data_IF_281572633330
#
_entry.id   IF_281572633330
#
_cell.length_a   1.000
_cell.length_b   1.000
_cell.length_c   1.000
_cell.angle_alpha   90.00
_cell.angle_beta   90.00
_cell.angle_gamma   90.00
#
_symmetry.space_group_name_H-M   'P 1'
#
loop_
_entity.id
_entity.type
_entity.pdbx_description
1 polymer ?
#
# COMPACT_ATOMS: atom_id res chain seq x y z
N UNK A 1 -22.52 -13.56 13.28
CA UNK A 1 -22.00 -13.42 11.52
C UNK A 1 -20.59 -13.30 11.57
N UNK A 2 -20.39 -13.73 10.71
CA UNK A 2 -19.11 -14.61 10.26
C UNK A 2 -17.93 -13.09 9.68
N UNK A 3 -17.67 -12.42 10.70
CA UNK A 3 -16.54 -11.47 10.47
C UNK A 3 -15.40 -12.22 9.15
N UNK A 4 -15.76 -12.00 7.78
CA UNK A 4 -14.69 -12.07 6.93
C UNK A 4 -13.78 -11.28 7.14
N UNK A 5 -12.44 -11.65 7.62
CA UNK A 5 -11.03 -10.82 7.29
C UNK A 5 -10.60 -10.46 6.13
N UNK A 6 -10.53 -8.50 6.32
CA UNK A 6 -10.17 -8.10 5.08
C UNK A 6 -8.99 -8.35 4.41
N UNK A 7 -9.47 -8.39 2.81
CA UNK A 7 -8.17 -8.91 1.73
C UNK A 7 -6.97 -7.29 1.50
N UNK A 8 -5.95 -7.92 1.55
CA UNK A 8 -5.02 -6.76 1.11
C UNK A 8 -4.63 -7.52 -0.22
N UNK A 9 -4.68 -6.51 -1.62
CA UNK A 9 -4.74 -6.43 -2.91
C UNK A 9 -3.25 -5.53 -3.49
N UNK A 10 -2.30 -5.93 -3.67
CA UNK A 10 -1.53 -5.21 -4.13
C UNK A 10 -1.11 -5.14 -5.33
N UNK A 11 -1.40 -4.02 -5.94
CA UNK A 11 -1.15 -3.67 -7.61
C UNK A 11 0.34 -3.56 -7.65
N UNK A 12 0.58 -4.88 -9.33
CA UNK A 12 1.87 -4.46 -9.38
C UNK A 12 1.52 -4.24 -11.20
N UNK A 13 2.78 -3.50 -11.51
CA UNK A 13 2.94 -3.30 -12.69
C UNK A 13 4.25 -2.29 -12.88
N UNK A 14 4.46 -1.84 -13.88
CA UNK A 14 5.89 -0.84 -14.53
C UNK A 14 5.63 0.58 -14.24
N UNK A 15 6.39 1.15 -13.98
CA UNK A 15 6.26 2.69 -13.30
C UNK A 15 5.45 3.56 -14.46
N UNK A 16 4.86 4.87 -13.79
CA UNK A 16 3.72 5.68 -14.58
C UNK A 16 2.80 5.07 -15.40
N UNK A 17 2.46 3.60 -14.85
CA UNK A 17 0.90 2.81 -15.66
C UNK A 17 -0.86 3.37 -14.46
N UNK A 18 -0.41 4.45 -14.30
CA UNK A 18 -1.39 4.92 -12.95
C UNK A 18 -2.07 4.00 -12.31
N UNK A 19 -1.26 3.00 -11.54
CA UNK A 19 -1.68 1.73 -10.53
C UNK A 19 -1.90 2.89 -8.98
N UNK A 20 -1.77 4.17 -8.93
CA UNK A 20 -1.97 4.99 -7.48
C UNK A 20 -3.10 5.52 -8.08
N UNK A 21 -4.00 5.94 -9.41
CA UNK A 21 -4.64 6.42 -9.40
C UNK A 21 -5.54 5.06 -9.71
N UNK A 22 -5.83 4.16 -10.14
CA UNK A 22 -6.29 2.80 -9.97
C UNK A 22 -6.29 2.21 -8.22
N UNK A 23 -5.78 2.09 -7.74
CA UNK A 23 -5.94 2.07 -6.40
C UNK A 23 -6.66 2.89 -5.10
N UNK A 24 -6.46 4.37 -5.51
CA UNK A 24 -7.58 4.86 -4.97
C UNK A 24 -9.13 5.05 -5.82
N UNK A 25 -8.92 4.84 -7.16
CA UNK A 25 -9.86 4.61 -7.40
C UNK A 25 -11.08 3.38 -7.11
N UNK A 26 -10.19 2.43 -6.79
CA UNK A 26 -10.85 0.94 -6.39
C UNK A 26 -10.93 1.07 -5.10
N UNK A 27 -10.59 1.95 -3.91
CA UNK A 27 -10.80 2.04 -2.64
C UNK A 27 -11.99 2.72 -2.33
N UNK A 28 -11.99 3.98 -3.50
CA UNK A 28 -13.81 4.07 -3.63
C UNK A 28 -14.47 3.60 -3.82
N UNK A 29 -14.14 2.66 -5.33
CA UNK A 29 -15.40 2.11 -5.58
C UNK A 29 -16.05 0.76 -4.67
N UNK A 30 -15.06 0.33 -4.20
CA UNK A 30 -15.11 -1.07 -3.07
C UNK A 30 -15.63 -0.43 -1.92
N UNK A 31 -15.78 0.36 -1.37
CA UNK A 31 -15.83 1.10 0.11
C UNK A 31 -14.43 0.39 0.96
N UNK A 32 -13.23 0.02 0.27
CA UNK A 32 -12.12 -0.51 0.60
C UNK A 32 -10.99 0.95 1.10
N UNK A 33 -10.31 0.45 1.75
CA UNK A 33 -8.79 1.53 2.22
C UNK A 33 -7.87 1.48 1.26
N UNK A 34 -6.95 2.37 1.27
CA UNK A 34 -5.97 2.66 0.38
C UNK A 34 -4.89 2.86 1.21
N UNK A 35 -3.86 2.21 0.58
CA UNK A 35 -2.11 2.23 1.76
C UNK A 35 -1.53 2.89 0.34
N UNK A 36 -0.87 3.66 0.35
CA UNK A 36 0.01 4.57 -0.45
C UNK A 36 1.30 3.68 -0.63
N UNK A 37 2.34 3.71 -1.68
CA UNK A 37 3.76 3.15 -1.77
C UNK A 37 4.67 3.94 -0.56
N UNK A 38 5.05 3.49 0.16
CA UNK A 38 6.27 3.74 1.09
C UNK A 38 7.45 3.93 0.93
N UNK A 39 8.21 3.26 -0.36
CA UNK A 39 9.28 3.93 -1.19
C UNK A 39 8.99 5.32 -1.72
N UNK A 40 7.89 5.06 -2.46
CA UNK A 40 7.28 6.49 -3.53
C UNK A 40 7.73 8.23 -2.31
N UNK A 41 6.82 8.02 -1.09
CA UNK A 41 6.80 8.56 -0.14
C UNK A 41 8.54 8.96 0.27
N UNK A 42 9.23 7.96 0.42
CA UNK A 42 10.67 8.19 0.75
C UNK A 42 11.13 9.21 -0.40
N UNK A 43 11.33 8.70 -1.92
CA UNK A 43 11.71 9.26 -2.87
C UNK A 43 11.53 10.93 -2.76
N UNK A 44 10.14 10.80 -2.46
CA UNK A 44 9.19 12.47 -2.68
C UNK A 44 9.82 12.93 -1.92
N UNK A 45 10.16 12.62 0.00
CA UNK A 45 10.33 13.30 0.43
C UNK A 45 11.88 13.77 0.65
N UNK A 46 12.73 12.99 0.33
CA UNK A 46 14.58 12.82 -0.08
C UNK A 46 14.69 13.09 -1.34
N UNK A 47 14.11 13.30 -2.46
CA UNK A 47 14.00 14.24 -3.34
C UNK A 47 15.64 12.98 -4.41
N UNK A 48 15.39 11.22 -3.64
CA UNK A 48 16.41 10.47 -4.10
C UNK A 48 16.01 8.79 -4.11
N UNK A 49 16.66 7.85 -4.70
CA UNK A 49 16.43 6.72 -4.48
C UNK A 49 17.10 6.28 -2.66
N UNK A 50 16.27 5.43 -1.89
CA UNK A 50 17.21 4.78 -1.10
C UNK A 50 18.61 4.33 -0.89
N UNK A 51 19.13 4.53 -0.05
CA UNK A 51 20.57 3.29 -0.10
C UNK A 51 20.14 2.02 0.27
N UNK A 52 21.17 1.19 0.57
CA UNK A 52 21.14 0.10 0.86
C UNK A 52 20.33 -0.56 1.82
N UNK A 53 21.24 0.02 2.98
CA UNK A 53 20.61 0.20 4.16
C UNK A 53 19.23 0.87 4.36
N UNK A 54 18.61 1.95 3.64
CA UNK A 54 17.38 2.16 4.16
C UNK A 54 16.58 1.46 3.40
N UNK A 55 16.41 0.44 2.61
CA UNK A 55 15.60 -0.54 2.18
C UNK A 55 14.76 -1.45 3.13
N UNK A 56 15.62 -1.82 4.32
CA UNK A 56 14.96 -2.19 4.95
C UNK A 56 13.41 -1.66 6.27
N UNK A 57 14.19 -0.31 5.96
CA UNK A 57 12.87 0.11 6.99
C UNK A 57 12.28 0.41 6.47
N UNK A 58 12.31 1.02 5.32
CA UNK A 58 11.06 1.27 4.38
C UNK A 58 10.21 -0.03 4.09
N UNK A 59 11.00 -1.13 3.95
CA UNK A 59 9.99 -2.30 3.89
C UNK A 59 9.09 -2.70 4.68
N UNK A 60 9.40 -2.28 6.26
CA UNK A 60 9.09 -2.63 7.85
C UNK A 60 7.74 -1.91 7.72
N UNK A 61 8.18 -0.31 7.28
CA UNK A 61 7.24 0.61 7.37
C UNK A 61 6.09 0.29 6.35
N UNK A 62 6.27 -0.26 5.26
CA UNK A 62 5.03 -0.45 4.28
C UNK A 62 4.47 -1.65 4.87
N UNK A 63 5.12 -2.84 5.37
CA UNK A 63 4.05 -3.83 6.18
C UNK A 63 3.46 -3.05 7.60
N UNK A 64 3.91 -2.64 8.28
CA UNK A 64 3.12 -1.73 9.29
C UNK A 64 2.00 -1.30 8.67
N UNK A 65 2.26 -0.01 7.88
CA UNK A 65 1.17 0.72 7.17
C UNK A 65 -0.07 -0.43 6.75
N UNK A 66 0.19 -1.51 5.63
CA UNK A 66 -0.85 -2.48 5.32
C UNK A 66 -1.38 -2.78 6.30
N UNK A 67 -0.77 -3.29 7.93
CA UNK A 67 -1.21 -4.30 8.71
C UNK A 67 -2.66 -3.03 9.67
N UNK A 68 -2.01 -2.09 10.03
CA UNK A 68 -2.89 -0.72 10.19
C UNK A 68 -4.11 -0.53 9.25
N UNK A 69 -3.84 -0.82 8.09
CA UNK A 69 -4.74 -0.72 7.36
C UNK A 69 -6.05 -1.75 7.40
N UNK A 70 -5.34 -2.96 7.64
CA UNK A 70 -6.24 -4.24 7.42
C UNK A 70 -6.83 -4.00 8.93
N UNK A 71 -6.45 -3.80 10.07
CA UNK A 71 -6.95 -3.79 11.16
C UNK A 71 -7.92 -2.51 11.32
N UNK A 72 -7.94 -1.66 11.06
CA UNK A 72 -8.68 -0.30 10.44
C UNK A 72 -9.87 -0.95 9.98
N UNK A 73 -9.83 -1.67 8.41
CA UNK A 73 -11.01 -2.06 7.72
C UNK A 73 -11.32 -3.13 8.07
N UNK A 74 -11.17 -4.16 9.15
CA UNK A 74 -11.74 -4.87 9.75
C UNK A 74 -12.91 -4.27 10.68
N UNK A 75 -12.48 -3.31 11.83
CA UNK A 75 -13.24 -2.11 12.29
C UNK A 75 -14.51 -1.28 11.54
N UNK A 76 -13.98 -0.93 10.14
CA UNK A 76 -14.79 -0.48 9.58
C UNK A 76 -15.84 -1.31 8.92
N UNK A 77 -15.96 -2.52 9.33
CA UNK A 77 -16.73 -3.38 8.74
C UNK A 77 -16.12 -3.84 6.70
N UNK A 78 -15.30 -3.37 6.32
CA UNK A 78 -14.55 -3.25 5.36
C UNK A 78 -13.86 -4.51 4.38
N UNK A 79 -14.07 -4.90 3.06
CA UNK A 79 -13.36 -6.05 2.75
C UNK A 79 -12.26 -6.49 2.12
N UNK A 80 -11.68 -5.03 2.06
CA UNK A 80 -10.70 -4.92 0.87
C UNK A 80 -9.72 -3.53 1.71
N UNK A 81 -8.50 -3.63 1.07
CA UNK A 81 -7.35 -2.48 1.23
C UNK A 81 -6.10 -2.95 -0.07
N UNK A 82 -6.25 -1.93 -0.53
CA UNK A 82 -5.71 -2.20 -1.77
C UNK A 82 -4.47 -0.96 -1.77
N UNK A 83 -3.44 -1.86 -1.96
CA UNK A 83 -1.84 -1.42 -1.50
C UNK A 83 -1.79 -0.90 -3.27
N UNK A 84 -0.57 0.50 -3.09
CA UNK A 84 -0.15 0.95 -4.65
C UNK A 84 1.43 0.47 -4.61
N UNK A 85 1.36 -0.54 -5.66
CA UNK A 85 2.58 -0.95 -5.70
C UNK A 85 3.33 -2.00 -4.39
N UNK A 86 3.44 -2.92 -4.48
CA UNK A 86 4.22 -3.41 -3.98
C UNK A 86 5.84 -3.65 -3.98
N UNK A 87 6.51 -3.19 -2.88
CA UNK A 87 8.22 -2.85 -3.10
C UNK A 87 8.79 -3.96 -3.95
N UNK A 88 8.73 -4.10 -5.15
CA UNK A 88 9.44 -5.13 -6.10
C UNK A 88 10.65 -4.75 -6.51
N UNK A 89 10.56 -3.29 -6.45
CA UNK A 89 11.53 -2.35 -7.09
C UNK A 89 13.06 -1.88 -6.07
N UNK A 90 13.54 -3.37 -5.62
CA UNK A 90 14.28 -2.72 -5.06
C UNK A 90 15.71 -2.33 -6.16
N UNK A 91 15.64 -0.85 -5.56
CA UNK A 91 17.06 -0.54 -6.50
C UNK A 91 18.57 -1.21 -6.34
#
# INVERSE_FOLDING_TARGET
MLQTKPRLICLIGAECTGKTTLAQAMAQEFSGLWVPERLRLFCEALQRTPLQHEQSDILEQQARDEKVALEKATDQGQYFVFCDTAPLLTA
#
